data_IF_541099576936
#
_entry.id   IF_541099576936
#
_cell.length_a   1.000
_cell.length_b   1.000
_cell.length_c   1.000
_cell.angle_alpha   90.00
_cell.angle_beta   90.00
_cell.angle_gamma   90.00
#
_symmetry.space_group_name_H-M   'P 1'
#
loop_
_entity.id
_entity.type
_entity.pdbx_description
1 polymer ?
#
# COMPACT_ATOMS: atom_id res chain seq x y z
N UNK A 1 -19.75 11.39 -7.68
CA UNK A 1 -18.83 11.39 -8.99
C UNK A 1 -17.55 11.13 -8.19
N UNK A 2 -17.06 12.10 -7.07
CA UNK A 2 -15.79 11.68 -6.61
C UNK A 2 -15.21 10.12 -6.56
N UNK A 3 -15.96 9.25 -5.86
CA UNK A 3 -15.85 7.77 -5.46
C UNK A 3 -15.60 7.16 -7.01
N UNK A 4 -16.86 7.47 -8.03
CA UNK A 4 -16.59 6.83 -9.08
C UNK A 4 -15.23 7.38 -9.92
N UNK A 5 -14.83 8.30 -9.61
CA UNK A 5 -12.99 8.95 -10.63
C UNK A 5 -12.09 8.49 -9.57
N UNK A 6 -12.34 8.34 -8.42
CA UNK A 6 -10.93 7.67 -7.48
C UNK A 6 -10.96 5.95 -7.33
N UNK A 7 -12.32 5.39 -8.16
CA UNK A 7 -12.08 4.26 -8.78
C UNK A 7 -11.67 3.71 -10.02
N UNK A 8 -12.19 4.76 -10.59
CA UNK A 8 -11.72 4.89 -12.02
C UNK A 8 -9.82 5.23 -12.15
N UNK A 9 -9.62 6.22 -11.19
CA UNK A 9 -8.39 5.84 -10.78
C UNK A 9 -7.21 4.99 -10.16
N UNK A 10 -8.00 4.19 -9.90
CA UNK A 10 -7.48 3.37 -8.96
C UNK A 10 -6.98 2.30 -9.90
N UNK A 11 -8.22 2.04 -10.99
CA UNK A 11 -7.82 0.67 -11.75
C UNK A 11 -7.05 1.33 -13.41
N UNK A 12 -6.90 2.05 -13.65
CA UNK A 12 -6.25 3.16 -14.21
C UNK A 12 -4.61 2.88 -13.72
N UNK A 13 -4.22 3.16 -12.56
CA UNK A 13 -2.47 2.99 -12.50
C UNK A 13 -2.23 1.27 -12.31
N UNK A 14 -3.57 0.34 -11.52
CA UNK A 14 -3.61 -1.09 -11.99
C UNK A 14 -3.39 -1.92 -13.33
N UNK A 15 -4.06 -0.83 -14.38
CA UNK A 15 -4.02 -1.45 -16.04
C UNK A 15 -2.92 -0.61 -16.60
N UNK A 16 -1.73 0.10 -16.00
CA UNK A 16 -0.55 0.00 -16.32
C UNK A 16 -0.90 2.09 -17.03
N UNK A 17 -1.92 2.89 -16.76
CA UNK A 17 -2.15 4.26 -17.55
C UNK A 17 -1.77 4.93 -16.34
N UNK A 18 -0.56 5.19 -15.83
CA UNK A 18 -0.55 5.85 -14.28
C UNK A 18 -0.56 7.12 -14.84
N UNK A 19 -0.58 8.33 -15.90
CA UNK A 19 -0.99 9.47 -16.20
C UNK A 19 -2.76 8.91 -15.94
N UNK A 20 -3.39 8.57 -16.66
CA UNK A 20 -4.99 8.81 -16.90
C UNK A 20 -5.52 8.45 -14.70
N UNK A 21 -4.35 7.71 -14.17
CA UNK A 21 -5.13 7.79 -12.72
C UNK A 21 -4.28 8.66 -12.10
N UNK A 22 -3.62 9.52 -12.28
CA UNK A 22 -3.43 10.95 -11.72
C UNK A 22 -4.42 12.07 -12.14
N UNK A 23 -4.53 12.02 -13.47
CA UNK A 23 -5.93 12.86 -13.84
C UNK A 23 -7.07 12.46 -13.12
N UNK A 24 -7.56 11.35 -13.18
CA UNK A 24 -9.19 11.10 -12.74
C UNK A 24 -8.67 11.21 -11.04
N UNK A 25 -7.81 11.33 -10.15
CA UNK A 25 -7.73 11.13 -8.79
C UNK A 25 -7.58 13.05 -8.77
N UNK A 26 -6.81 13.62 -9.61
CA UNK A 26 -7.31 15.26 -9.14
C UNK A 26 -8.47 15.67 -9.33
N UNK A 27 -9.38 14.99 -10.69
CA UNK A 27 -10.66 15.14 -11.08
C UNK A 27 -11.82 14.76 -9.38
N UNK A 28 -11.50 13.78 -8.90
CA UNK A 28 -12.32 13.36 -8.07
C UNK A 28 -12.20 14.37 -6.61
N UNK A 29 -10.46 14.62 -6.70
CA UNK A 29 -10.45 16.02 -5.29
C UNK A 29 -11.18 17.45 -5.70
N UNK A 30 -11.25 17.64 -7.15
CA UNK A 30 -11.79 18.69 -7.41
C UNK A 30 -13.59 18.93 -6.88
N UNK A 31 -14.41 17.88 -6.71
CA UNK A 31 -15.53 17.71 -5.97
C UNK A 31 -15.18 18.32 -4.56
N UNK A 32 -16.40 19.29 -4.35
CA UNK A 32 -17.26 19.44 -2.74
C UNK A 32 -17.41 18.07 -2.08
N UNK A 33 -17.45 18.48 -0.89
CA UNK A 33 -17.85 17.38 0.22
C UNK A 33 -17.47 16.27 0.37
N UNK A 34 -16.19 16.19 -0.30
CA UNK A 34 -15.74 14.75 0.03
C UNK A 34 -14.25 14.97 1.48
N UNK A 35 -14.98 14.00 2.10
CA UNK A 35 -14.82 13.75 3.53
C UNK A 35 -13.15 13.28 3.05
N UNK A 36 -12.24 13.54 4.89
CA UNK A 36 -11.24 13.13 5.10
C UNK A 36 -10.72 11.65 4.85
N UNK A 37 -11.35 10.64 4.80
CA UNK A 37 -11.27 9.45 4.77
C UNK A 37 -11.10 9.69 2.82
N UNK A 38 -11.99 9.88 2.45
CA UNK A 38 -11.83 10.03 0.23
C UNK A 38 -10.74 10.79 0.15
N UNK A 39 -10.39 11.69 1.07
CA UNK A 39 -8.61 12.25 0.40
C UNK A 39 -7.70 11.67 0.96
N UNK A 40 -7.46 11.13 1.87
CA UNK A 40 -6.44 9.93 2.21
C UNK A 40 -6.56 8.61 1.34
N UNK A 41 -7.60 8.34 0.72
CA UNK A 41 -7.52 7.10 -0.33
C UNK A 41 -7.42 8.20 -1.72
N UNK A 42 -7.17 9.11 -1.64
CA UNK A 42 -7.04 9.87 -2.92
C UNK A 42 -5.89 10.19 -3.18
N UNK A 43 -5.44 10.70 -1.98
CA UNK A 43 -3.65 11.28 -2.01
C UNK A 43 -2.82 9.87 -2.07
N UNK A 44 -3.20 8.60 -1.32
CA UNK A 44 -2.47 7.62 -1.47
C UNK A 44 -2.49 6.81 -3.52
N UNK A 45 -3.91 6.90 -3.58
CA UNK A 45 -3.64 6.34 -5.36
C UNK A 45 -3.31 7.58 -5.96
N UNK A 46 -3.05 8.85 -5.76
CA UNK A 46 -2.08 9.97 -6.69
C UNK A 46 -0.50 9.13 -6.21
N UNK A 47 0.00 9.06 -5.41
CA UNK A 47 1.50 8.78 -4.85
C UNK A 47 1.50 7.56 -5.62
N UNK A 48 0.63 6.12 -5.56
CA UNK A 48 1.03 4.89 -6.55
C UNK A 48 0.92 5.43 -7.56
N UNK A 49 0.14 6.39 -8.64
CA UNK A 49 0.48 6.37 -9.84
C UNK A 49 1.85 7.39 -10.07
N UNK A 50 2.04 8.22 -9.41
CA UNK A 50 3.74 9.12 -9.30
C UNK A 50 4.43 8.27 -9.47
N UNK A 51 4.27 7.58 -8.48
CA UNK A 51 5.86 5.99 -8.03
C UNK A 51 5.37 5.15 -9.33
N UNK A 52 4.71 5.27 -10.34
CA UNK A 52 4.99 3.92 -11.45
C UNK A 52 5.01 5.26 -12.92
N UNK A 53 5.21 6.39 -13.01
CA UNK A 53 5.18 7.20 -13.51
C UNK A 53 7.08 8.11 -13.09
N UNK A 54 7.58 7.45 -11.84
CA UNK A 54 9.29 7.55 -12.05
C UNK A 54 9.29 8.68 -11.14
N UNK A 55 7.59 9.57 -11.13
CA UNK A 55 7.90 11.49 -10.55
C UNK A 55 7.59 11.22 -8.89
N UNK A 56 9.36 11.14 -8.31
CA UNK A 56 9.54 10.43 -7.24
C UNK A 56 8.95 11.51 -6.08
N UNK A 57 9.30 12.86 -6.59
CA UNK A 57 9.22 14.21 -5.96
C UNK A 57 8.12 14.11 -5.13
N UNK A 58 6.54 13.97 -6.53
CA UNK A 58 5.47 14.18 -6.30
C UNK A 58 5.01 12.87 -6.33
N UNK A 59 5.50 11.75 -6.34
CA UNK A 59 4.91 10.46 -4.88
C UNK A 59 4.75 11.04 -3.54
N UNK A 60 6.06 11.58 -2.99
CA UNK A 60 6.65 11.84 -1.92
C UNK A 60 5.46 12.95 -1.16
N UNK A 61 5.22 14.11 -1.81
CA UNK A 61 4.35 14.70 -1.37
C UNK A 61 2.72 14.52 -1.46
N UNK A 62 2.60 13.23 -2.34
CA UNK A 62 1.17 12.82 -2.31
C UNK A 62 0.83 11.77 -1.10
N UNK A 63 1.95 10.70 -0.59
CA UNK A 63 2.33 10.35 0.79
C UNK A 63 1.63 11.20 1.68
N UNK A 64 3.07 12.35 1.77
CA UNK A 64 2.55 13.37 2.81
C UNK A 64 1.20 13.96 3.31
N UNK A 65 0.34 14.19 1.80
CA UNK A 65 -1.15 14.82 1.87
C UNK A 65 -2.05 13.52 1.94
N UNK A 66 -1.23 12.37 1.59
CA UNK A 66 -2.29 11.33 2.48
C UNK A 66 -2.54 11.24 3.73
N UNK A 67 -1.43 11.61 4.71
CA UNK A 67 -1.47 11.53 6.04
C UNK A 67 -2.07 12.95 6.72
N UNK A 68 -2.00 13.75 5.55
CA UNK A 68 -2.56 15.30 6.02
C UNK A 68 -4.21 15.13 5.81
N UNK A 69 -4.72 15.76 6.76
CA UNK A 69 -6.37 15.47 6.92
C UNK A 69 -6.83 16.51 8.59
N UNK A 70 -8.00 17.07 8.09
CA UNK A 70 -9.04 17.72 9.11
C UNK A 70 -9.62 17.50 9.43
N UNK A 71 -9.88 16.51 10.29
CA UNK A 71 -10.49 15.12 10.78
C UNK A 71 -11.43 15.82 11.28
N UNK A 72 -12.28 16.49 11.18
CA UNK A 72 -13.86 17.11 11.39
C UNK A 72 -14.51 17.03 10.05
N UNK A 73 -13.84 17.15 8.56
CA UNK A 73 -14.43 16.63 7.73
C UNK A 73 -14.90 15.36 7.24
N UNK A 74 -16.12 15.22 7.07
CA UNK A 74 -17.00 13.73 6.71
C UNK A 74 -17.56 13.45 5.73
N UNK A 75 -17.91 12.44 4.82
CA UNK A 75 -18.88 12.27 3.90
C UNK A 75 -19.60 10.53 4.24
N UNK A 76 -21.19 10.54 3.62
CA UNK A 76 -21.79 9.58 4.32
C UNK A 76 -21.26 8.29 4.31
N UNK A 77 -20.94 8.49 2.63
CA UNK A 77 -20.24 7.22 1.96
C UNK A 77 -19.13 6.30 2.46
N UNK A 78 -18.21 7.11 3.14
CA UNK A 78 -16.84 6.58 3.74
C UNK A 78 -16.95 6.14 5.08
N UNK A 79 -17.70 7.34 6.00
CA UNK A 79 -17.60 7.40 7.41
C UNK A 79 -18.72 6.64 7.82
N UNK A 80 -20.08 6.87 7.05
CA UNK A 80 -21.23 5.86 7.51
C UNK A 80 -21.56 4.40 6.74
N UNK A 81 -21.42 4.67 5.22
CA UNK A 81 -21.68 3.15 4.95
C UNK A 81 -20.44 2.39 4.78
N UNK A 82 -19.50 2.98 4.66
CA UNK A 82 -17.71 1.96 5.39
C UNK A 82 -17.61 1.26 4.30
N UNK A 83 -17.17 0.05 4.80
CA UNK A 83 -16.78 -1.63 3.96
C UNK A 83 -16.03 -0.81 3.25
N UNK A 84 -16.17 -1.66 1.85
CA UNK A 84 -15.70 -1.36 0.78
C UNK A 84 -15.29 0.40 0.28
N UNK A 85 -15.87 0.87 0.60
CA UNK A 85 -15.83 2.41 0.42
C UNK A 85 -14.80 3.21 1.41
N UNK A 86 -14.53 2.39 2.74
CA UNK A 86 -13.49 3.00 4.04
C UNK A 86 -12.67 3.02 2.97
N UNK A 87 -11.36 3.34 3.74
CA UNK A 87 -9.87 3.57 3.77
C UNK A 87 -9.05 3.77 5.22
N UNK A 88 -9.39 2.64 5.63
CA UNK A 88 -8.84 2.37 6.93
C UNK A 88 -6.86 2.93 7.33
N UNK A 89 -6.76 3.38 8.85
CA UNK A 89 -5.28 3.94 8.95
C UNK A 89 -4.06 3.30 8.63
N UNK A 90 -4.59 1.99 8.43
CA UNK A 90 -3.64 0.54 8.47
C UNK A 90 -3.33 0.51 6.86
N UNK A 91 -4.41 0.15 6.55
CA UNK A 91 -4.65 0.45 4.44
C UNK A 91 -4.05 1.56 4.07
N UNK A 92 -4.46 2.87 4.47
CA UNK A 92 -3.36 3.73 4.02
C UNK A 92 -1.77 3.72 4.07
N UNK A 93 -1.43 3.25 5.61
CA UNK A 93 0.02 3.08 5.91
C UNK A 93 0.61 1.99 5.18
N UNK A 94 -0.09 0.92 4.94
CA UNK A 94 0.19 -0.62 3.68
C UNK A 94 0.33 0.54 2.45
N UNK A 95 -0.06 1.14 2.05
CA UNK A 95 -0.15 1.76 0.64
C UNK A 95 0.85 2.37 0.66
N UNK A 96 0.91 3.61 1.40
CA UNK A 96 2.34 4.26 1.59
C UNK A 96 3.59 3.18 1.69
N UNK A 97 3.69 2.71 2.57
CA UNK A 97 4.52 1.50 2.29
C UNK A 97 4.99 1.31 1.15
N UNK A 98 4.56 0.50 0.22
CA UNK A 98 4.39 -0.24 -0.74
C UNK A 98 4.62 0.85 -2.17
N UNK A 99 4.30 2.58 -2.03
CA UNK A 99 4.43 3.57 -2.79
C UNK A 99 6.29 3.91 -2.33
N UNK A 100 6.78 3.79 -1.39
CA UNK A 100 7.86 4.02 -1.04
C UNK A 100 8.86 3.18 -1.23
N UNK A 101 8.46 1.80 -1.55
CA UNK A 101 8.80 0.83 -1.89
C UNK A 101 9.19 0.88 -3.86
N UNK A 102 8.12 1.59 -4.22
CA UNK A 102 8.24 1.71 -5.93
C UNK A 102 9.32 3.42 -6.10
N UNK A 103 9.26 3.68 -5.15
CA UNK A 103 10.37 5.13 -5.48
C UNK A 103 11.74 4.71 -4.61
N UNK A 104 11.90 3.68 -4.46
CA UNK A 104 13.08 2.89 -3.65
C UNK A 104 13.22 3.54 -2.28
N UNK A 105 12.69 3.90 -1.85
CA UNK A 105 13.01 4.36 0.05
C UNK A 105 12.57 3.46 0.58
N UNK A 106 13.76 2.61 1.25
CA UNK A 106 13.39 1.25 1.98
C UNK A 106 13.43 1.64 2.65
N UNK A 107 13.80 2.93 4.11
CA UNK A 107 13.53 2.80 5.12
C UNK A 107 11.73 4.20 5.38
N UNK A 108 11.53 4.74 4.71
CA UNK A 108 10.47 5.02 4.81
C UNK A 108 9.01 3.65 4.33
N UNK A 109 9.88 2.60 2.99
CA UNK A 109 8.79 1.21 3.03
C UNK A 109 8.29 0.52 4.17
N UNK A 110 9.90 0.72 5.27
CA UNK A 110 9.67 -0.56 6.39
C UNK A 110 8.87 0.33 7.14
N UNK A 111 8.91 1.71 7.55
CA UNK A 111 8.70 2.46 8.92
C UNK A 111 7.06 2.11 8.38
N UNK A 112 6.18 2.81 7.33
CA UNK A 112 5.08 2.55 7.11
C UNK A 112 4.57 0.77 7.17
N UNK A 113 5.28 -0.06 6.88
CA UNK A 113 4.71 -1.39 6.65
C UNK A 113 4.65 -2.11 8.17
N UNK A 114 5.59 -1.63 8.81
CA UNK A 114 5.33 -1.76 10.37
C UNK A 114 4.54 -0.97 11.31
N UNK A 115 3.97 0.23 10.73
CA UNK A 115 3.19 1.00 11.21
C UNK A 115 1.82 0.18 10.89
N UNK A 116 1.47 0.07 9.40
CA UNK A 116 0.08 -0.96 9.28
C UNK A 116 -0.04 -1.79 9.93
N UNK A 117 1.58 -3.13 10.25
CA UNK A 117 0.90 -3.95 11.11
C UNK A 117 0.83 -4.06 12.56
N UNK A 118 1.19 -2.36 13.11
CA UNK A 118 1.25 -2.57 14.45
C UNK A 118 -0.37 -1.71 14.59
N UNK A 119 -0.82 -1.15 13.68
CA UNK A 119 -2.37 -0.61 13.58
C UNK A 119 -3.65 -1.94 13.34
N UNK A 120 -2.72 -2.62 12.50
CA UNK A 120 -3.68 -3.91 12.38
C UNK A 120 -3.75 -4.66 13.80
N UNK A 121 -2.51 -4.91 14.43
CA UNK A 121 -2.55 -5.86 15.41
C UNK A 121 -3.18 -5.54 16.44
N UNK A 122 -3.57 -4.17 16.91
CA UNK A 122 -4.26 -3.35 18.06
C UNK A 122 -5.83 -3.55 17.62
N UNK A 123 -6.31 -4.00 16.56
CA UNK A 123 -7.93 -4.51 16.20
C UNK A 123 -8.24 -5.45 16.56
N UNK A 124 -9.03 -5.92 17.44
CA UNK A 124 -10.21 -7.10 17.82
C UNK A 124 -9.87 -8.46 16.28
N UNK A 125 -9.36 -9.49 16.78
CA UNK A 125 -9.21 -10.48 15.78
C UNK A 125 -9.81 -10.70 14.70
N UNK A 126 -11.31 -10.48 14.74
CA UNK A 126 -12.30 -10.20 13.64
C UNK A 126 -12.37 -9.00 12.95
N UNK A 127 -11.75 -8.34 12.88
CA UNK A 127 -11.66 -6.73 12.16
C UNK A 127 -10.15 -6.55 11.46
N UNK A 128 -9.32 -7.84 11.81
CA UNK A 128 -8.10 -7.64 11.55
C UNK A 128 -7.91 -8.31 10.03
N UNK A 129 -7.75 -7.46 9.07
CA UNK A 129 -7.66 -7.55 7.60
C UNK A 129 -6.67 -8.46 7.71
N UNK A 130 -6.82 -9.52 6.52
CA UNK A 130 -6.01 -10.39 6.07
C UNK A 130 -5.30 -10.27 4.39
N UNK A 131 -5.90 -9.18 4.14
CA UNK A 131 -5.14 -8.40 3.00
C UNK A 131 -3.92 -7.11 3.76
N UNK A 132 -4.34 -6.61 4.41
CA UNK A 132 -3.80 -5.92 4.97
C UNK A 132 -2.65 -6.34 5.82
N UNK A 133 -2.57 -7.32 6.02
CA UNK A 133 -1.76 -8.16 6.91
C UNK A 133 -0.88 -8.12 5.59
N UNK A 134 -1.05 -9.25 5.01
CA UNK A 134 -0.38 -10.04 3.68
C UNK A 134 -0.01 -8.89 3.38
N UNK A 135 -0.43 -7.83 2.61
CA UNK A 135 0.29 -6.73 1.58
C UNK A 135 1.33 -6.09 2.43
N UNK A 136 1.04 -5.52 4.01
CA UNK A 136 2.21 -4.97 4.94
C UNK A 136 3.41 -5.85 4.68
N UNK A 137 3.34 -6.74 5.55
CA UNK A 137 4.27 -8.62 5.63
C UNK A 137 4.91 -8.14 4.29
N UNK A 138 5.12 -8.20 3.11
CA UNK A 138 5.52 -8.83 2.29
C UNK A 138 5.73 -7.40 2.00
N UNK A 139 5.41 -6.05 1.96
CA UNK A 139 6.39 -4.77 1.99
C UNK A 139 7.55 -4.88 2.91
N UNK A 140 7.49 -5.14 4.09
CA UNK A 140 8.31 -5.25 5.39
C UNK A 140 9.51 -6.26 4.76
N UNK A 141 9.42 -7.35 4.41
CA UNK A 141 10.27 -8.34 3.77
C UNK A 141 11.18 -7.42 2.94
N UNK A 142 10.24 -6.75 1.39
CA UNK A 142 11.04 -6.59 0.39
C UNK A 142 12.02 -5.05 1.03
N UNK A 143 10.96 -4.35 1.94
CA UNK A 143 12.22 -2.97 2.10
C UNK A 143 13.74 -3.86 3.03
N UNK A 144 13.60 -4.76 3.72
CA UNK A 144 14.22 -5.50 4.61
C UNK A 144 15.69 -6.15 3.63
N UNK A 145 14.70 -6.74 2.67
CA UNK A 145 15.86 -7.52 1.64
C UNK A 145 16.89 -6.53 0.98
N UNK A 146 15.83 -5.52 0.56
CA UNK A 146 16.72 -4.44 -0.49
C UNK A 146 17.61 -3.55 0.49
N UNK A 147 17.84 -3.77 1.81
CA UNK A 147 18.23 -3.38 2.88
C UNK A 147 19.47 -4.12 3.23
N UNK A 148 19.81 -5.33 2.39
CA UNK A 148 20.57 -6.60 2.75
C UNK A 148 19.95 -7.28 4.54
N UNK A 149 19.06 -6.99 5.08
CA UNK A 149 18.41 -7.60 6.04
C UNK A 149 17.75 -9.08 5.63
N UNK A 150 18.33 -10.23 5.27
CA UNK A 150 17.69 -11.32 4.33
C UNK A 150 17.22 -12.00 5.81
N UNK A 151 17.64 -12.05 6.69
CA UNK A 151 17.16 -12.28 8.05
C UNK A 151 15.43 -12.23 8.03
N UNK A 152 15.73 -10.84 8.77
CA UNK A 152 14.25 -9.73 9.32
C UNK A 152 13.64 -9.78 8.00
N UNK A 153 13.77 -9.84 6.33
CA UNK A 153 12.70 -10.51 5.42
C UNK A 153 12.11 -11.89 5.49
N UNK A 154 13.01 -12.94 5.90
CA UNK A 154 12.49 -13.99 6.02
C UNK A 154 11.58 -13.99 8.15
N UNK A 155 11.70 -13.53 8.45
CA UNK A 155 11.03 -12.99 9.52
C UNK A 155 9.64 -12.34 9.05
N UNK A 156 9.70 -11.34 8.61
CA UNK A 156 8.49 -10.40 8.03
C UNK A 156 7.61 -11.50 6.93
N UNK A 157 7.93 -12.43 6.78
CA UNK A 157 7.47 -13.48 5.31
C UNK A 157 6.35 -14.30 5.97
N UNK A 158 6.68 -14.20 7.85
CA UNK A 158 6.30 -15.96 8.46
C UNK A 158 4.30 -15.44 8.38
N UNK A 159 4.14 -14.26 8.30
CA UNK A 159 2.72 -14.07 8.33
C UNK A 159 1.75 -14.56 7.24
N UNK A 160 2.99 -14.45 5.61
CA UNK A 160 1.78 -15.09 4.60
C UNK A 160 1.70 -16.12 4.33
N UNK A 161 2.25 -17.37 4.32
CA UNK A 161 2.27 -18.58 4.34
C UNK A 161 1.44 -19.35 5.16
N UNK A 162 0.90 -18.77 6.36
CA UNK A 162 -0.39 -18.85 6.88
C UNK A 162 -1.76 -18.53 6.12
N UNK A 163 -1.65 -17.67 4.86
CA UNK A 163 -2.79 -17.08 4.21
C UNK A 163 -3.77 -18.10 3.53
N UNK A 164 -4.85 -18.19 4.03
CA UNK A 164 -5.60 -19.35 3.29
C UNK A 164 -5.27 -18.74 1.69
N UNK A 165 -5.72 -20.42 0.97
CA UNK A 165 -5.67 -19.88 -0.68
C UNK A 165 -6.24 -19.24 -1.40
N UNK A 166 -8.24 -18.90 -0.52
CA UNK A 166 -8.91 -18.44 -1.38
C UNK A 166 -8.98 -17.13 -1.03
N UNK A 167 -7.98 -16.68 -0.09
CA UNK A 167 -7.41 -15.01 0.46
C UNK A 167 -6.40 -14.47 -0.11
N UNK A 168 -5.86 -15.50 -1.06
CA UNK A 168 -4.17 -15.01 -2.25
C UNK A 168 -5.03 -14.29 -2.83
N UNK A 169 -5.20 -12.61 -2.47
CA UNK A 169 -5.34 -11.96 -3.71
C UNK A 169 -4.20 -11.53 -4.41
N UNK A 170 -4.92 -11.30 -5.95
CA UNK A 170 -3.20 -10.75 -6.67
C UNK A 170 -2.51 -9.68 -5.98
N UNK A 171 -3.15 -8.72 -5.63
CA UNK A 171 -2.26 -7.63 -4.51
C UNK A 171 -1.07 -9.04 -4.01
N UNK A 172 -1.25 -9.76 -3.19
CA UNK A 172 -0.49 -10.63 -2.23
C UNK A 172 0.75 -11.06 -3.35
N UNK A 173 -0.01 -12.26 -4.66
CA UNK A 173 0.75 -12.87 -5.24
C UNK A 173 1.76 -12.13 -5.70
N UNK A 174 1.28 -11.10 -6.60
CA UNK A 174 2.22 -10.38 -7.59
C UNK A 174 3.65 -9.58 -6.41
N UNK A 175 3.34 -9.23 -5.50
CA UNK A 175 4.13 -8.94 -4.40
C UNK A 175 5.13 -9.74 -3.87
N UNK A 176 4.77 -11.03 -3.78
CA UNK A 176 5.27 -12.52 -3.22
C UNK A 176 6.26 -12.48 -4.61
N UNK A 177 6.17 -12.60 -5.39
CA UNK A 177 6.43 -12.70 -6.80
C UNK A 177 7.52 -11.00 -7.36
N UNK A 178 7.69 -10.78 -6.22
CA UNK A 178 8.66 -9.53 -6.44
C UNK A 178 9.73 -9.98 -5.63
N UNK A 179 9.64 -10.44 -4.32
CA UNK A 179 10.54 -10.74 -3.61
C UNK A 179 11.24 -11.95 -4.81
N UNK A 180 11.05 -12.98 -5.03
CA UNK A 180 10.90 -14.06 -5.69
C UNK A 180 11.91 -13.92 -6.65
N UNK A 181 11.41 -12.69 -7.66
CA UNK A 181 12.58 -12.32 -8.44
C UNK A 181 13.69 -11.62 -8.12
N UNK A 182 13.25 -11.04 -7.12
CA UNK A 182 14.87 -9.82 -5.79
C UNK A 182 16.14 -11.50 -5.95
N UNK A 183 15.75 -12.35 -5.14
CA UNK A 183 15.91 -13.76 -4.45
C UNK A 183 16.84 -14.30 -6.19
N UNK A 184 16.30 -14.35 -6.82
CA UNK A 184 16.60 -15.02 -8.33
C UNK A 184 18.53 -13.89 -8.94
N UNK A 185 18.31 -12.90 -8.25
CA UNK A 185 19.79 -11.91 -8.63
C UNK A 185 20.78 -12.91 -8.39
N UNK A 186 21.94 -12.80 -9.26
CA UNK A 186 23.20 -13.61 -9.21
C UNK A 186 23.52 -13.32 -7.65
N UNK A 187 23.69 -12.40 -6.96
CA UNK A 187 23.70 -12.49 -5.63
C UNK A 187 23.61 -13.36 -4.59
N UNK A 188 22.65 -14.22 -4.32
CA UNK A 188 21.83 -15.35 -3.87
C UNK A 188 22.14 -16.24 -3.84
N UNK A 189 22.70 -16.55 -5.35
CA UNK A 189 23.04 -18.05 -6.03
C UNK A 189 24.01 -18.60 -5.14
N UNK A 190 23.29 -19.85 -4.80
CA UNK A 190 24.23 -20.76 -3.76
C UNK A 190 24.09 -20.18 -2.63
N UNK A 191 23.37 -19.50 -2.03
CA UNK A 191 23.66 -18.70 -0.71
C UNK A 191 22.74 -19.97 0.39
N UNK A 192 23.48 -20.43 1.17
CA UNK A 192 22.99 -21.32 2.29
C UNK A 192 21.35 -21.02 3.36
N UNK A 193 20.35 -21.97 3.12
CA UNK A 193 19.36 -21.73 3.86
C UNK A 193 19.95 -22.12 5.35
N UNK A 194 19.15 -21.18 6.06
CA UNK A 194 19.10 -20.77 7.64
C UNK A 194 19.06 -22.45 7.92
N UNK A 195 20.09 -23.17 9.03
CA UNK A 195 20.08 -24.01 9.48
C UNK A 195 18.73 -24.28 10.32
#
# INVERSE_FOLDING_TARGET
>A
QAFANGTLAYIAYHTGDATEAVMKANRALSYGGVGDVAHHRLHAIQARAYAHLGDVASAQGAMQRSEEGDRDRRDELHDTVGGEFGFSVERLAMSNSTTALLIGDTAQAEASARRALSLLAAKPQADQSAHVRAGAAVDLAQARLMADDVDGAAEALAPIWNVPAEQRNTGIVVRAARIGRHLSQPMYHGAQLPR
#
